data_IF_021921410159
#
_entry.id   IF_021921410159
#
_cell.length_a   1.000
_cell.length_b   1.000
_cell.length_c   1.000
_cell.angle_alpha   90.00
_cell.angle_beta   90.00
_cell.angle_gamma   90.00
#
_symmetry.space_group_name_H-M   'P 1'
#
loop_
_entity.id
_entity.type
_entity.pdbx_description
1 polymer ?
#
# COMPACT_ATOMS: atom_id res chain seq x y z
N UNK A 1 -22.73 -20.00 29.88
CA UNK A 1 -21.93 -20.39 29.22
C UNK A 1 -22.78 -20.19 27.79
N UNK A 2 -22.77 -18.59 27.34
CA UNK A 2 -22.91 -17.83 26.16
C UNK A 2 -21.61 -18.47 25.34
N UNK A 3 -22.18 -18.78 24.61
CA UNK A 3 -21.61 -19.21 22.69
C UNK A 3 -21.24 -18.17 22.76
N UNK A 4 -19.62 -17.65 22.14
CA UNK A 4 -19.40 -16.94 21.93
C UNK A 4 -19.53 -17.51 20.00
N UNK A 5 -20.01 -16.63 19.22
CA UNK A 5 -20.35 -16.50 17.81
C UNK A 5 -19.44 -15.68 17.43
N UNK A 6 -17.81 -17.33 16.86
CA UNK A 6 -17.02 -16.34 16.00
C UNK A 6 -17.55 -15.57 14.58
N UNK A 7 -18.15 -14.33 14.23
CA UNK A 7 -18.21 -13.38 13.98
C UNK A 7 -17.35 -13.04 12.94
N UNK A 8 -17.38 -14.09 12.26
CA UNK A 8 -15.68 -14.30 11.24
C UNK A 8 -16.73 -12.42 10.43
N UNK A 9 -15.53 -11.43 10.93
CA UNK A 9 -16.22 -10.41 9.86
C UNK A 9 -15.69 -10.61 8.83
N UNK A 10 -16.65 -10.10 7.71
CA UNK A 10 -16.98 -10.05 6.45
C UNK A 10 -15.16 -9.39 6.32
N UNK A 11 -14.37 -10.16 5.15
CA UNK A 11 -13.27 -9.26 4.49
C UNK A 11 -13.87 -8.39 3.33
N UNK A 12 -13.39 -7.16 4.24
CA UNK A 12 -13.26 -5.94 3.18
C UNK A 12 -12.75 -6.37 1.60
N UNK A 13 -12.98 -6.21 0.32
CA UNK A 13 -12.04 -6.09 -0.85
C UNK A 13 -13.16 -5.41 -1.63
N UNK A 14 -12.55 -5.08 -2.81
CA UNK A 14 -13.17 -3.71 -3.89
C UNK A 14 -13.68 -4.71 -4.49
N UNK A 15 -15.05 -3.87 -5.09
CA UNK A 15 -15.31 -5.11 -6.75
C UNK A 15 -14.77 -3.47 -7.44
N UNK A 16 -14.77 -4.37 -8.73
CA UNK A 16 -13.85 -3.64 -10.04
C UNK A 16 -14.39 -2.35 -9.54
N UNK A 17 -15.75 -1.88 -10.16
CA UNK A 17 -16.15 -0.16 -9.86
C UNK A 17 -15.35 0.96 -8.67
N UNK A 18 -15.48 0.13 -7.29
CA UNK A 18 -14.77 0.51 -6.42
C UNK A 18 -13.38 0.62 -6.62
N UNK A 19 -12.71 -0.43 -7.32
CA UNK A 19 -10.93 -0.55 -7.35
C UNK A 19 -10.93 0.69 -8.55
N UNK A 20 -11.49 0.81 -9.63
CA UNK A 20 -11.54 2.11 -10.87
C UNK A 20 -11.32 2.91 -9.66
N UNK A 21 -12.55 3.67 -9.21
CA UNK A 21 -12.60 5.01 -8.58
C UNK A 21 -11.60 5.20 -7.41
N UNK A 22 -11.16 4.15 -6.81
CA UNK A 22 -10.10 4.62 -5.76
C UNK A 22 -8.63 5.14 -6.53
N UNK A 23 -8.47 4.28 -8.09
CA UNK A 23 -6.97 4.28 -8.57
C UNK A 23 -7.25 5.95 -9.05
N UNK A 24 -8.16 6.22 -9.75
CA UNK A 24 -8.56 7.41 -10.42
C UNK A 24 -8.30 8.54 -9.08
N UNK A 25 -8.98 8.55 -8.23
CA UNK A 25 -8.72 9.62 -6.95
C UNK A 25 -7.42 9.30 -6.47
N UNK A 26 -6.97 8.52 -6.10
CA UNK A 26 -5.38 7.90 -6.22
C UNK A 26 -4.22 9.26 -6.85
N UNK A 27 -4.55 9.00 -8.13
CA UNK A 27 -3.59 9.72 -9.04
C UNK A 27 -3.83 11.12 -8.60
N UNK A 28 -4.19 11.75 -7.60
CA UNK A 28 -3.24 12.72 -7.24
C UNK A 28 -3.10 12.98 -5.78
N UNK A 29 -3.05 11.65 -4.94
CA UNK A 29 -2.07 11.17 -3.93
C UNK A 29 -0.77 11.27 -4.03
N UNK A 30 0.01 11.89 -3.16
CA UNK A 30 1.66 11.83 -2.73
C UNK A 30 1.82 10.04 -3.18
N UNK A 31 1.22 9.37 -2.49
CA UNK A 31 1.93 7.94 -2.61
C UNK A 31 0.89 7.05 -3.54
N UNK A 32 1.11 7.72 -4.66
CA UNK A 32 0.01 6.86 -6.04
C UNK A 32 0.92 5.55 -6.49
N UNK A 33 2.08 5.36 -6.48
CA UNK A 33 2.77 4.58 -6.50
C UNK A 33 3.04 3.29 -5.86
N UNK A 34 3.05 3.65 -4.37
CA UNK A 34 2.87 3.09 -3.03
C UNK A 34 1.24 2.02 -3.30
N UNK A 35 -0.01 2.59 -3.25
CA UNK A 35 -1.13 1.68 -4.11
C UNK A 35 -0.98 1.16 -5.02
N UNK A 36 -0.25 1.39 -6.04
CA UNK A 36 -0.49 0.99 -7.55
C UNK A 36 0.42 -0.43 -6.85
N UNK A 37 1.12 -0.41 -6.62
CA UNK A 37 2.22 -1.62 -6.54
C UNK A 37 1.40 -2.59 -5.12
N UNK A 38 0.73 -1.82 -4.14
CA UNK A 38 0.23 -2.69 -3.41
C UNK A 38 -1.45 -3.67 -4.53
N UNK A 39 -1.96 -2.35 -5.33
CA UNK A 39 -2.96 -3.40 -5.75
C UNK A 39 -2.15 -4.67 -6.83
N UNK A 40 -1.39 -4.23 -7.23
CA UNK A 40 -0.49 -5.12 -8.47
C UNK A 40 0.32 -6.61 -7.64
N UNK A 41 0.62 -6.31 -6.60
CA UNK A 41 1.56 -7.45 -5.73
C UNK A 41 1.08 -8.33 -4.93
N UNK A 42 -0.03 -7.40 -4.12
CA UNK A 42 -0.86 -7.83 -3.01
C UNK A 42 0.29 -8.15 -1.68
N UNK A 43 1.38 -7.15 -1.94
CA UNK A 43 2.39 -6.98 -0.46
C UNK A 43 1.71 -6.32 0.69
N UNK A 44 2.26 -7.22 2.12
CA UNK A 44 1.30 -6.27 3.07
C UNK A 44 2.27 -4.75 3.10
N UNK A 45 1.40 -3.82 3.79
CA UNK A 45 1.78 -2.55 4.20
C UNK A 45 2.72 -2.73 4.87
N UNK A 46 3.39 -3.68 5.76
CA UNK A 46 4.91 -3.46 6.36
C UNK A 46 5.90 -4.12 5.46
N UNK A 47 5.18 -4.40 5.20
CA UNK A 47 6.55 -5.48 3.45
C UNK A 47 6.68 -4.40 2.23
N UNK A 48 5.85 -3.34 1.90
CA UNK A 48 5.78 -2.10 1.14
C UNK A 48 6.97 -1.42 1.75
N UNK A 49 6.57 -1.08 3.51
CA UNK A 49 6.95 0.08 4.20
C UNK A 49 9.02 -0.19 4.25
N UNK A 50 9.09 -2.12 3.74
CA UNK A 50 9.88 -2.18 4.30
C UNK A 50 10.95 -2.30 3.39
N UNK A 51 10.59 -2.35 2.10
CA UNK A 51 11.28 -2.41 0.89
C UNK A 51 12.12 -1.77 0.38
N UNK A 52 13.06 -2.32 0.15
CA UNK A 52 14.65 -1.67 -0.33
C UNK A 52 14.65 -1.64 -1.94
N UNK A 53 15.20 -0.96 -2.22
CA UNK A 53 15.49 -0.84 -4.13
C UNK A 53 16.16 -2.11 -4.59
N UNK A 54 17.28 -2.48 -2.97
CA UNK A 54 18.32 -3.65 -3.60
C UNK A 54 17.55 -5.00 -3.26
N UNK A 55 16.29 -4.84 -3.04
CA UNK A 55 15.39 -5.83 -2.98
C UNK A 55 14.29 -5.97 -4.47
N UNK A 56 14.71 -5.38 -5.62
CA UNK A 56 14.24 -4.90 -7.15
C UNK A 56 15.17 -5.75 -7.78
N UNK A 57 15.17 -6.95 -8.40
CA UNK A 57 15.54 -7.76 -9.59
C UNK A 57 15.13 -7.29 -10.59
N UNK A 58 15.81 -6.30 -11.20
CA UNK A 58 15.19 -5.98 -12.49
C UNK A 58 15.55 -6.99 -13.90
N UNK A 59 16.21 -7.61 -13.60
CA UNK A 59 16.55 -9.02 -14.69
C UNK A 59 15.83 -9.35 -14.55
N UNK A 60 15.90 -10.46 -13.92
CA UNK A 60 14.40 -11.76 -13.21
C UNK A 60 13.40 -10.79 -13.11
N UNK A 61 12.91 -9.45 -13.62
CA UNK A 61 11.49 -8.53 -12.99
C UNK A 61 10.94 -9.37 -11.80
N UNK A 62 11.50 -9.18 -10.80
CA UNK A 62 10.95 -9.86 -9.59
C UNK A 62 11.42 -8.93 -8.40
N UNK A 63 10.59 -8.98 -7.51
CA UNK A 63 10.46 -8.39 -5.92
C UNK A 63 10.74 -9.16 -4.98
N UNK A 64 12.08 -8.70 -3.86
CA UNK A 64 12.00 -10.44 -3.37
C UNK A 64 11.51 -9.32 -1.55
N UNK A 65 11.19 -10.13 -1.18
CA UNK A 65 10.49 -10.18 0.13
C UNK A 65 11.10 -10.27 1.27
N UNK A 66 12.29 -9.45 1.67
CA UNK A 66 13.09 -9.71 2.48
C UNK A 66 12.74 -8.70 3.90
N UNK A 67 12.05 -8.34 4.38
CA UNK A 67 11.67 -7.37 5.36
C UNK A 67 10.55 -7.10 5.34
N UNK A 68 10.29 -6.85 7.09
CA UNK A 68 8.81 -5.93 7.16
C UNK A 68 8.99 -4.72 8.17
N UNK A 69 8.64 -3.21 7.42
CA UNK A 69 8.67 -2.41 8.35
C UNK A 69 7.88 -2.52 9.95
N UNK A 70 8.21 -2.52 10.95
CA UNK A 70 7.35 -2.63 12.12
C UNK A 70 7.34 -1.47 13.37
N UNK A 71 6.18 -0.63 13.48
CA UNK A 71 6.09 0.48 14.12
C UNK A 71 5.72 0.28 15.60
N UNK A 72 6.09 -0.18 16.54
CA UNK A 72 5.83 -0.32 18.16
C UNK A 72 6.10 0.87 18.81
N UNK A 73 5.09 1.12 20.26
CA UNK A 73 5.42 1.93 21.00
C UNK A 73 6.27 1.02 22.02
N UNK A 74 7.06 1.06 22.85
CA UNK A 74 7.89 0.68 24.19
C UNK A 74 7.93 2.04 24.96
N UNK A 75 7.87 1.95 25.98
CA UNK A 75 7.84 2.58 27.16
C UNK A 75 7.20 3.99 26.67
N UNK A 76 5.90 3.79 25.91
CA UNK A 76 5.53 5.52 25.31
C UNK A 76 6.33 6.05 24.46
N UNK A 77 7.79 5.62 24.10
CA UNK A 77 8.36 5.31 23.02
C UNK A 77 7.89 5.04 21.47
N UNK A 78 7.89 6.11 20.42
CA UNK A 78 7.53 5.15 19.09
C UNK A 78 8.65 4.65 18.41
N UNK A 79 8.77 3.26 18.10
CA UNK A 79 10.03 2.42 17.95
C UNK A 79 9.60 1.93 16.52
N UNK A 80 10.79 2.66 15.34
CA UNK A 80 10.48 1.85 13.72
C UNK A 80 11.45 0.89 13.78
N UNK A 81 11.43 -0.70 13.12
CA UNK A 81 12.25 -1.03 13.36
C UNK A 81 12.40 -2.89 11.98
N UNK A 82 13.11 -2.84 10.96
CA UNK A 82 12.73 -3.33 9.39
C UNK A 82 12.82 -4.87 10.59
N UNK A 83 11.81 -5.31 10.50
CA UNK A 83 12.16 -7.25 11.06
C UNK A 83 11.95 -7.96 10.27
N UNK A 84 12.95 -9.32 10.03
CA UNK A 84 12.74 -10.12 8.97
C UNK A 84 11.31 -11.09 9.22
N UNK A 85 11.05 -11.16 7.99
CA UNK A 85 9.76 -12.18 8.00
C UNK A 85 9.35 -13.50 9.06
N UNK A 86 8.28 -13.21 9.74
CA UNK A 86 8.30 -14.21 11.23
C UNK A 86 8.60 -15.82 10.89
N UNK A 87 8.04 -16.27 9.06
CA UNK A 87 8.12 -17.71 9.17
C UNK A 87 9.07 -17.55 7.89
N UNK A 88 9.08 -18.98 8.00
CA UNK A 88 10.21 -19.04 5.82
C UNK A 88 9.16 -18.98 4.84
N UNK A 89 8.10 -19.18 5.07
CA UNK A 89 7.10 -19.28 4.03
C UNK A 89 6.94 -17.77 3.55
N UNK A 90 7.32 -17.12 4.31
CA UNK A 90 7.16 -15.16 4.35
C UNK A 90 8.26 -14.69 3.57
N UNK A 91 9.81 -15.16 3.49
CA UNK A 91 10.49 -15.00 2.23
C UNK A 91 9.61 -15.39 0.69
N UNK A 92 9.52 -14.63 -0.13
CA UNK A 92 8.70 -14.84 -1.50
C UNK A 92 9.73 -13.85 -2.38
N UNK A 93 9.95 -14.36 -3.60
CA UNK A 93 9.89 -13.29 -4.54
C UNK A 93 8.22 -13.23 -5.77
N UNK A 94 8.03 -12.08 -5.98
CA UNK A 94 6.74 -11.85 -6.52
C UNK A 94 7.17 -11.57 -7.86
N UNK A 95 6.74 -12.51 -8.93
CA UNK A 95 7.22 -11.41 -10.05
C UNK A 95 6.51 -10.46 -10.63
N UNK A 96 6.94 -9.23 -11.75
CA UNK A 96 6.10 -8.49 -12.20
C UNK A 96 6.55 -8.09 -13.62
N UNK A 97 5.26 -7.63 -13.81
CA UNK A 97 5.26 -6.97 -15.52
C UNK A 97 6.23 -5.96 -15.64
N UNK A 98 5.68 -5.18 -16.92
CA UNK A 98 6.13 -4.10 -17.68
C UNK A 98 5.69 -2.76 -16.69
N UNK A 99 3.97 -2.75 -16.90
CA UNK A 99 3.65 -1.83 -15.39
C UNK A 99 3.78 -1.48 -14.22
N UNK A 100 3.66 -2.54 -13.43
CA UNK A 100 4.61 -3.18 -12.22
C UNK A 100 6.20 -1.80 -12.27
N UNK A 101 6.96 -2.13 -13.30
CA UNK A 101 8.30 -1.87 -13.50
C UNK A 101 8.61 -0.43 -13.89
N UNK A 102 7.13 0.52 -14.38
CA UNK A 102 7.23 1.86 -14.76
C UNK A 102 6.68 2.12 -13.61
N UNK A 103 5.83 1.89 -12.68
CA UNK A 103 5.38 2.59 -11.47
C UNK A 103 6.67 2.62 -10.80
N UNK A 104 7.56 1.64 -11.01
CA UNK A 104 8.76 1.32 -9.76
C UNK A 104 9.58 2.63 -10.59
N UNK A 105 9.89 2.65 -11.62
CA UNK A 105 10.76 3.58 -12.34
C UNK A 105 10.30 5.09 -12.27
N UNK A 106 9.24 5.66 -12.23
CA UNK A 106 8.46 6.86 -11.72
C UNK A 106 8.53 6.98 -10.23
N UNK A 107 8.49 6.12 -9.19
CA UNK A 107 8.85 6.30 -7.89
C UNK A 107 10.27 6.51 -7.63
N UNK A 108 11.13 6.00 -8.60
CA UNK A 108 12.91 6.31 -8.36
C UNK A 108 12.84 7.73 -8.95
N UNK A 109 12.70 8.00 -9.86
CA UNK A 109 13.03 9.20 -10.02
C UNK A 109 12.14 10.45 -9.49
N UNK A 110 11.21 10.25 -8.95
CA UNK A 110 10.18 10.80 -7.79
C UNK A 110 11.30 11.59 -6.68
N UNK A 111 11.53 9.93 -5.79
CA UNK A 111 12.92 9.89 -4.52
C UNK A 111 13.65 10.62 -5.14
N UNK A 112 14.44 10.33 -6.30
CA UNK A 112 14.93 11.41 -6.93
C UNK A 112 15.14 12.73 -6.32
N UNK A 113 14.37 13.45 -6.99
CA UNK A 113 14.05 14.55 -7.03
C UNK A 113 14.00 15.14 -5.64
N UNK A 114 13.43 14.64 -4.43
CA UNK A 114 12.83 15.09 -3.37
C UNK A 114 14.62 15.08 -2.85
N UNK A 115 15.34 14.07 -3.14
CA UNK A 115 16.51 14.10 -2.27
C UNK A 115 17.60 14.98 -2.92
N UNK A 116 17.26 15.42 -4.56
CA UNK A 116 18.03 16.58 -4.68
C UNK A 116 17.75 17.89 -4.18
N UNK A 117 16.10 18.16 -3.93
CA UNK A 117 15.13 19.02 -3.37
C UNK A 117 15.67 19.53 -1.61
N UNK A 118 15.66 18.65 -1.68
CA UNK A 118 15.90 18.37 0.40
C UNK A 118 17.54 18.71 0.99
N UNK A 119 18.48 17.91 0.02
CA UNK A 119 19.54 18.16 0.05
C UNK A 119 19.45 16.91 2.06
N UNK A 120 20.62 18.21 2.86
CA UNK A 120 20.61 17.47 4.57
C UNK A 120 19.42 17.31 5.32
N UNK A 121 18.11 17.86 4.54
CA UNK A 121 16.88 17.66 5.25
C UNK A 121 16.71 16.21 5.06
N UNK A 122 17.26 15.47 4.27
CA UNK A 122 16.53 14.41 3.81
C UNK A 122 16.73 13.20 4.69
N UNK A 123 16.20 12.62 5.41
CA UNK A 123 15.86 11.92 6.89
C UNK A 123 16.37 10.40 6.05
N UNK A 124 16.61 10.03 5.56
CA UNK A 124 16.96 8.44 5.25
C UNK A 124 18.42 8.51 6.11
N UNK A 125 18.24 7.16 6.68
CA UNK A 125 19.63 7.11 7.51
C UNK A 125 19.61 5.60 8.13
N UNK A 126 20.78 4.79 8.38
CA UNK A 126 20.79 3.45 8.87
C UNK A 126 20.25 2.25 8.53
N UNK A 127 18.94 1.86 8.83
CA UNK A 127 18.57 0.81 8.99
C UNK A 127 17.51 0.59 7.63
N UNK A 128 17.11 2.41 7.94
CA UNK A 128 15.95 3.06 6.78
C UNK A 128 16.49 3.82 5.59
N UNK A 129 17.95 2.86 4.81
CA UNK A 129 18.34 3.67 3.98
C UNK A 129 17.70 2.90 2.89
N UNK A 130 17.92 3.88 1.30
CA UNK A 130 17.44 2.70 0.18
C UNK A 130 15.52 2.17 0.38
N UNK A 131 14.97 2.77 1.01
CA UNK A 131 13.08 2.61 1.18
C UNK A 131 13.04 3.01 -0.25
N UNK A 132 11.92 2.11 -0.58
CA UNK A 132 11.83 2.42 -1.90
C UNK A 132 10.60 3.69 -1.70
N UNK A 133 9.52 3.39 -0.57
CA UNK A 133 8.46 4.06 -0.66
C UNK A 133 8.98 4.88 1.07
N UNK A 134 9.02 6.38 0.68
CA UNK A 134 9.41 7.51 1.43
C UNK A 134 8.28 8.43 2.23
N UNK A 135 8.32 8.99 3.07
CA UNK A 135 7.65 10.42 3.05
C UNK A 135 7.94 11.54 2.35
N UNK A 136 7.54 12.66 2.37
CA UNK A 136 8.70 13.78 0.98
C UNK A 136 9.76 14.06 1.68
N UNK A 137 9.58 13.79 3.21
CA UNK A 137 11.69 13.93 3.82
C UNK A 137 12.07 12.66 3.85
N UNK A 138 12.11 12.01 3.46
CA UNK A 138 13.01 10.75 3.49
C UNK A 138 12.59 9.39 4.57
N UNK A 139 11.67 9.86 5.65
CA UNK A 139 11.40 8.81 6.72
C UNK A 139 10.46 7.62 6.22
N UNK A 140 10.26 6.55 6.79
CA UNK A 140 9.71 5.26 6.53
C UNK A 140 8.19 5.86 6.48
N UNK A 141 7.42 4.63 5.54
CA UNK A 141 6.17 5.11 5.23
C UNK A 141 5.16 3.79 6.33
N UNK A 142 5.06 3.96 7.21
CA UNK A 142 4.38 3.36 8.58
C UNK A 142 3.27 3.01 8.34
N UNK A 143 2.54 2.21 8.66
CA UNK A 143 0.87 1.85 8.71
C UNK A 143 -0.13 2.94 8.93
N UNK A 144 0.60 3.23 9.74
CA UNK A 144 -1.14 4.88 10.15
C UNK A 144 -0.49 5.94 9.43
N UNK A 145 0.68 6.26 8.51
CA UNK A 145 0.71 7.23 7.13
C UNK A 145 -0.42 6.40 5.93
N UNK A 146 -0.39 4.96 5.69
CA UNK A 146 -0.79 4.83 4.55
C UNK A 146 -2.46 4.30 4.90
N UNK A 147 -3.08 4.20 6.21
CA UNK A 147 -4.39 4.50 6.78
C UNK A 147 -5.17 5.76 6.86
N UNK A 148 -3.98 7.09 6.78
CA UNK A 148 -4.52 8.59 6.91
C UNK A 148 -4.78 8.49 5.45
N UNK A 149 -3.80 8.38 4.59
CA UNK A 149 -4.12 8.45 3.14
C UNK A 149 -4.84 7.97 2.45
N UNK A 150 -5.38 6.70 2.23
CA UNK A 150 -6.61 5.69 2.03
C UNK A 150 -7.81 6.76 2.57
N UNK A 151 -7.95 6.77 3.92
CA UNK A 151 -8.84 7.72 4.63
C UNK A 151 -8.96 8.87 3.73
N UNK A 152 -8.81 9.71 3.11
CA UNK A 152 -8.78 11.23 2.63
C UNK A 152 -8.85 11.07 1.46
N UNK A 153 -8.66 9.35 0.47
CA UNK A 153 -9.07 9.53 -0.64
C UNK A 153 -10.32 8.76 -0.95
N UNK A 154 -10.79 7.95 0.48
CA UNK A 154 -12.03 7.76 0.37
C UNK A 154 -13.19 9.03 0.86
N UNK A 155 -12.70 9.90 1.56
CA UNK A 155 -13.38 11.19 1.53
C UNK A 155 -13.33 12.33 0.49
N UNK A 156 -12.57 11.91 -0.46
CA UNK A 156 -12.82 12.51 -1.86
C UNK A 156 -13.44 12.26 -2.36
N UNK A 157 -13.56 10.80 -2.74
CA UNK A 157 -14.57 10.05 -4.05
C UNK A 157 -16.06 9.95 -3.01
N UNK A 158 -15.96 9.82 -2.05
CA UNK A 158 -17.61 10.20 -1.13
C UNK A 158 -17.97 11.37 -1.28
N UNK A 159 -17.13 12.66 -1.31
CA UNK A 159 -17.07 13.96 -1.72
C UNK A 159 -18.02 14.27 -3.00
N UNK A 160 -17.22 13.72 -4.08
CA UNK A 160 -17.34 13.92 -5.60
C UNK A 160 -19.00 13.33 -5.72
N UNK A 161 -18.71 11.88 -5.40
CA UNK A 161 -20.26 11.54 -5.49
C UNK A 161 -21.30 12.02 -4.82
N UNK A 162 -20.97 12.55 -3.81
CA UNK A 162 -22.20 13.37 -3.26
C UNK A 162 -22.72 14.50 -3.97
N UNK A 163 -21.67 15.49 -4.70
CA UNK A 163 -22.30 16.34 -5.79
C UNK A 163 -22.78 15.75 -6.87
N UNK A 164 -22.13 14.51 -7.69
CA UNK A 164 -22.49 13.99 -8.53
C UNK A 164 -24.31 13.89 -8.51
N UNK A 165 -24.54 12.95 -7.45
CA UNK A 165 -25.37 12.36 -6.90
C UNK A 165 -26.81 13.60 -6.88
N UNK A 166 -26.06 14.86 -6.33
CA UNK A 166 -27.25 16.31 -6.37
C UNK A 166 -27.60 16.38 -7.42
N UNK A 167 -26.61 16.12 -8.30
CA UNK A 167 -26.45 16.49 -9.88
C UNK A 167 -27.70 16.03 -10.76
N UNK A 168 -27.27 14.67 -10.44
CA UNK A 168 -28.66 13.31 -10.97
C UNK A 168 -29.66 13.12 -10.24
N UNK A 169 -29.94 13.57 -9.37
CA UNK A 169 -31.13 13.69 -8.34
C UNK A 169 -31.68 12.55 -7.81
N UNK A 170 -30.16 11.71 -7.54
CA UNK A 170 -30.44 10.43 -6.90
C UNK A 170 -29.63 10.65 -5.83
N UNK A 171 -29.97 8.87 -4.63
CA UNK A 171 -28.88 9.17 -3.32
C UNK A 171 -27.89 8.27 -4.07
N UNK A 172 -26.46 9.20 -2.76
CA UNK A 172 -25.26 8.70 -2.64
C UNK A 172 -24.85 7.38 -2.75
N UNK A 173 -24.20 7.02 -4.15
CA UNK A 173 -23.29 5.90 -3.33
C UNK A 173 -21.96 5.77 -2.81
N UNK A 174 -22.37 5.40 -1.10
CA UNK A 174 -21.24 5.68 -0.17
C UNK A 174 -19.85 4.39 -0.42
N UNK A 175 -18.83 4.92 -1.06
CA UNK A 175 -17.57 4.24 -0.96
C UNK A 175 -17.38 3.61 0.77
N UNK A 176 -17.69 2.83 0.71
CA UNK A 176 -17.13 2.29 2.49
C UNK A 176 -15.66 2.43 2.37
N UNK A 177 -15.62 2.44 4.01
CA UNK A 177 -14.20 2.46 4.64
C UNK A 177 -13.21 1.39 3.86
N UNK A 178 -12.03 1.75 3.69
CA UNK A 178 -10.68 0.95 3.17
C UNK A 178 -9.99 1.02 4.34
N UNK A 179 -8.90 -0.32 4.37
CA UNK A 179 -8.07 -0.35 5.08
C UNK A 179 -6.69 -1.24 4.25
N UNK A 180 -5.36 -1.15 4.42
CA UNK A 180 -4.56 -1.47 3.45
C UNK A 180 -4.89 -2.93 3.27
N UNK A 181 -4.93 -3.74 4.25
CA UNK A 181 -5.10 -5.36 4.24
C UNK A 181 -6.67 -5.33 3.28
N UNK A 182 -7.33 -4.65 3.09
CA UNK A 182 -8.57 -5.05 2.26
C UNK A 182 -7.82 -4.21 0.75
N UNK A 183 -6.89 -4.06 0.30
CA UNK A 183 -5.92 -3.75 -0.96
C UNK A 183 -5.83 -5.36 -0.86
N UNK A 184 -4.84 -5.94 -0.37
CA UNK A 184 -3.98 -7.22 -0.55
C UNK A 184 -5.49 -8.07 -0.65
N UNK A 185 -6.51 -7.78 0.28
CA UNK A 185 -7.56 -8.95 -0.48
C UNK A 185 -8.16 -8.75 -1.34
N UNK A 186 -8.17 -7.63 -2.49
CA UNK A 186 -8.66 -7.53 -3.27
C UNK A 186 -7.82 -7.81 -4.46
N UNK A 187 -6.45 -7.93 -4.19
CA UNK A 187 -5.66 -8.26 -5.17
C UNK A 187 -5.94 -9.90 -5.00
N UNK A 188 -6.13 -10.64 -4.17
CA UNK A 188 -6.31 -11.95 -3.68
C UNK A 188 -7.58 -12.83 -5.21
N UNK A 189 -8.55 -11.41 -4.55
CA UNK A 189 -9.54 -11.69 -5.57
C UNK A 189 -9.92 -11.22 -6.57
N UNK A 190 -9.06 -10.70 -7.05
CA UNK A 190 -8.87 -10.43 -8.76
C UNK A 190 -7.66 -11.83 -8.78
N UNK A 191 -6.96 -12.32 -8.45
CA UNK A 191 -6.09 -13.59 -8.72
C UNK A 191 -7.29 -14.51 -8.72
N UNK A 192 -7.67 -14.93 -7.71
CA UNK A 192 -9.16 -16.29 -8.32
C UNK A 192 -9.64 -16.22 -9.28
N UNK A 193 -10.75 -14.95 -9.33
CA UNK A 193 -11.47 -14.49 -10.56
C UNK A 193 -10.64 -14.73 -11.74
N UNK A 194 -9.29 -14.81 -11.77
CA UNK A 194 -8.69 -14.95 -13.20
C UNK A 194 -8.19 -16.51 -13.27
N UNK A 195 -8.46 -17.39 -12.16
CA UNK A 195 -7.85 -19.10 -11.98
C UNK A 195 -6.57 -19.27 -11.68
N UNK A 196 -5.97 -18.09 -10.70
CA UNK A 196 -4.76 -18.50 -9.72
C UNK A 196 -5.38 -19.30 -9.01
N UNK A 197 -4.59 -20.79 -8.39
CA UNK A 197 -4.78 -20.71 -7.37
C UNK A 197 -3.94 -20.42 -6.30
N UNK A 198 -4.89 -20.14 -4.89
CA UNK A 198 -4.16 -20.00 -3.93
C UNK A 198 -3.30 -21.39 -3.19
N UNK A 199 -2.33 -21.30 -3.47
CA UNK A 199 -1.15 -22.51 -2.95
C UNK A 199 -0.34 -21.63 -1.66
#
# INVERSE_FOLDING_TARGET
NVPWENKTAERRFLSMAEQTRFLQEVEHNWYKEMFYIMFLTGMRIGEVGGLKWEDIDWNKKCINIQRSLSCQYENGVKTMRLTKPKTHNSYRSIPFMAETEEILLSQKEKQNRQKKAYGNRWRSSGEFDNLVFTTSLGSPVIRNVAEKEIKKVVKAINFQEAIEAVKENREPIEFKDLYPHAIRHTFCSRCFEKGMDAK
#
